data_IF_207830723874
#
_entry.id   IF_207830723874
#
_cell.length_a   1.000
_cell.length_b   1.000
_cell.length_c   1.000
_cell.angle_alpha   90.00
_cell.angle_beta   90.00
_cell.angle_gamma   90.00
#
_symmetry.space_group_name_H-M   'P 1'
#
loop_
_entity.id
_entity.type
_entity.pdbx_description
1 polymer ?
#
# COMPACT_ATOMS: atom_id res chain seq x y z
N UNK A 1 -14.34 -34.59 25.93
CA UNK A 1 -13.79 -33.21 25.55
C UNK A 1 -13.65 -32.87 24.57
N UNK A 2 -14.11 -32.01 24.04
CA UNK A 2 -13.75 -31.30 22.55
C UNK A 2 -12.70 -30.85 22.83
N UNK A 3 -11.74 -30.49 21.57
CA UNK A 3 -10.81 -29.79 21.71
C UNK A 3 -10.78 -28.36 21.34
N UNK A 4 -10.44 -27.87 22.69
CA UNK A 4 -9.97 -26.04 23.17
C UNK A 4 -9.87 -25.65 21.30
N UNK A 5 -10.77 -25.07 20.61
CA UNK A 5 -10.54 -23.94 19.29
C UNK A 5 -9.61 -23.12 20.45
N UNK A 6 -7.84 -23.37 19.69
CA UNK A 6 -6.97 -22.19 20.37
C UNK A 6 -7.11 -21.01 19.29
N UNK A 7 -7.68 -19.74 19.87
CA UNK A 7 -7.83 -18.60 19.08
C UNK A 7 -6.75 -18.03 18.51
N UNK A 8 -6.27 -18.12 17.70
CA UNK A 8 -4.79 -17.87 16.87
C UNK A 8 -5.29 -16.24 17.46
N UNK A 9 -4.60 -15.96 18.32
CA UNK A 9 -4.59 -14.22 18.19
C UNK A 9 -3.75 -13.74 17.41
N UNK A 10 -4.53 -12.65 16.20
CA UNK A 10 -3.56 -12.05 15.24
C UNK A 10 -2.37 -11.30 15.55
N UNK A 11 -1.26 -11.25 14.87
CA UNK A 11 -0.42 -10.83 15.46
C UNK A 11 -0.43 -9.22 15.23
N UNK A 12 0.09 -8.87 16.36
CA UNK A 12 0.10 -7.34 17.01
C UNK A 12 0.19 -6.25 15.84
N UNK A 13 -0.81 -5.40 15.61
CA UNK A 13 -0.23 -4.61 14.38
C UNK A 13 0.62 -3.47 15.09
N UNK A 14 1.81 -2.90 14.35
CA UNK A 14 2.82 -2.19 15.17
C UNK A 14 2.42 -0.66 14.14
N UNK A 15 2.54 0.43 14.62
CA UNK A 15 2.40 1.25 14.19
C UNK A 15 4.08 1.12 13.24
N UNK A 16 3.75 2.43 12.42
CA UNK A 16 4.77 2.79 11.65
C UNK A 16 5.81 3.91 12.24
N UNK A 17 7.12 4.00 12.74
CA UNK A 17 7.78 4.90 13.46
C UNK A 17 7.30 6.68 12.33
N UNK A 18 6.67 7.73 12.98
CA UNK A 18 6.80 8.69 12.27
C UNK A 18 5.52 8.96 11.88
N UNK A 19 4.68 7.72 11.21
CA UNK A 19 3.32 8.03 10.72
C UNK A 19 2.37 8.13 11.30
N UNK A 20 1.41 9.16 11.74
CA UNK A 20 0.19 9.17 12.44
C UNK A 20 -1.18 8.37 11.57
N UNK A 21 -1.12 8.50 10.36
CA UNK A 21 -2.68 7.16 9.77
C UNK A 21 -1.66 7.03 8.66
N UNK A 22 -2.15 5.63 8.33
CA UNK A 22 -1.89 4.62 6.88
C UNK A 22 -3.06 4.07 6.43
N UNK A 23 -3.31 4.81 5.28
CA UNK A 23 -4.34 4.83 4.09
C UNK A 23 -4.21 3.61 3.51
N UNK A 24 -4.96 3.03 2.78
CA UNK A 24 -4.78 2.01 2.31
C UNK A 24 -5.99 2.12 0.97
N UNK A 25 -5.11 2.27 -0.34
CA UNK A 25 -5.80 2.45 -1.72
C UNK A 25 -5.71 1.01 -2.32
N UNK A 26 -7.21 0.23 -2.40
CA UNK A 26 -7.26 -1.14 -2.83
C UNK A 26 -8.48 -0.44 -3.73
N UNK A 27 -8.40 -1.89 -4.47
CA UNK A 27 -9.46 -2.60 -5.60
C UNK A 27 -9.54 -4.13 -5.66
N UNK A 28 -10.84 -4.43 -6.01
CA UNK A 28 -11.51 -5.68 -6.46
C UNK A 28 -10.72 -6.62 -7.67
N UNK A 29 -10.13 -5.58 -8.69
CA UNK A 29 -9.65 -6.34 -9.90
C UNK A 29 -9.07 -4.71 -10.21
N UNK A 30 -7.84 -5.23 -11.44
CA UNK A 30 -6.88 -4.43 -12.13
C UNK A 30 -7.56 -3.43 -13.46
N UNK A 31 -7.45 -1.84 -12.87
CA UNK A 31 -7.90 -1.38 -14.40
C UNK A 31 -8.71 -0.19 -14.18
N UNK A 32 -8.97 -0.72 -12.80
CA UNK A 32 -10.15 0.40 -12.16
C UNK A 32 -9.89 1.58 -11.88
N UNK A 33 -8.88 2.36 -11.94
CA UNK A 33 -8.19 3.95 -11.57
C UNK A 33 -7.87 3.80 -10.13
N UNK A 34 -7.15 2.56 -9.88
CA UNK A 34 -6.60 2.68 -8.01
C UNK A 34 -5.37 3.33 -7.97
N UNK A 35 -4.31 3.20 -8.80
CA UNK A 35 -3.12 3.97 -8.71
C UNK A 35 -3.15 5.80 -9.24
N UNK A 36 -4.30 5.72 -9.99
CA UNK A 36 -4.82 7.02 -10.31
C UNK A 36 -5.22 7.72 -8.76
N UNK A 37 -6.67 6.97 -8.13
CA UNK A 37 -6.91 7.67 -6.92
C UNK A 37 -5.50 7.91 -6.02
N UNK A 38 -5.17 7.03 -5.91
CA UNK A 38 -4.00 6.67 -4.98
C UNK A 38 -2.91 8.09 -5.13
N UNK A 39 -2.32 8.38 -6.16
CA UNK A 39 -1.37 9.49 -6.89
C UNK A 39 -2.23 10.54 -6.19
N UNK A 40 -3.91 11.05 -6.64
CA UNK A 40 -4.61 12.13 -6.42
C UNK A 40 -4.59 12.33 -5.16
N UNK A 41 -5.07 11.68 -4.18
CA UNK A 41 -5.31 11.38 -2.98
C UNK A 41 -4.13 12.22 -2.36
N UNK A 42 -3.31 11.60 -2.53
CA UNK A 42 -1.58 11.75 -2.06
C UNK A 42 -1.19 13.28 -2.09
N UNK A 43 -1.52 13.56 -3.60
CA UNK A 43 -1.50 15.09 -3.43
C UNK A 43 -2.39 16.15 -3.70
N UNK A 44 -3.79 15.32 -3.16
CA UNK A 44 -4.69 16.44 -2.74
C UNK A 44 -4.14 17.26 -1.05
N UNK A 45 -3.79 15.61 -0.27
CA UNK A 45 -3.71 15.76 1.24
C UNK A 45 -2.34 16.81 1.34
N UNK A 46 -1.17 16.51 0.63
CA UNK A 46 -0.07 17.26 0.76
C UNK A 46 -0.71 18.76 -0.07
N UNK A 47 -1.48 19.06 -0.80
CA UNK A 47 -2.00 20.83 -1.35
C UNK A 47 -2.90 21.43 -0.09
N UNK A 48 -3.16 20.37 0.75
CA UNK A 48 -3.85 20.59 2.15
C UNK A 48 -3.18 21.27 3.41
N UNK A 49 -1.58 20.87 3.29
CA UNK A 49 -0.80 21.28 3.81
C UNK A 49 -0.06 19.55 4.71
N UNK A 50 -0.48 18.71 4.54
CA UNK A 50 -0.64 17.69 5.08
C UNK A 50 1.29 17.05 4.54
N UNK A 51 1.97 16.67 5.64
CA UNK A 51 2.82 15.65 5.24
C UNK A 51 2.70 14.27 4.84
N UNK A 52 2.49 14.11 3.40
CA UNK A 52 2.35 12.52 3.08
C UNK A 52 3.70 12.16 2.33
N UNK A 53 3.20 10.70 2.72
CA UNK A 53 4.10 9.66 2.03
C UNK A 53 3.14 8.95 0.77
N UNK A 54 4.12 8.29 0.37
CA UNK A 54 3.43 7.33 -0.75
C UNK A 54 4.30 6.07 -1.60
N UNK A 55 3.72 5.04 -1.21
CA UNK A 55 3.98 3.82 -1.04
C UNK A 55 3.47 2.93 -2.44
N UNK A 56 4.07 2.98 -3.27
CA UNK A 56 3.60 1.97 -4.15
C UNK A 56 4.03 0.40 -4.21
N UNK A 57 3.33 -0.26 -3.78
CA UNK A 57 2.83 -2.20 -3.44
C UNK A 57 2.39 -2.76 -4.66
N UNK A 58 1.91 -1.94 -5.76
CA UNK A 58 1.71 -2.66 -6.97
C UNK A 58 3.28 -3.61 -7.76
N UNK A 59 3.27 -4.38 -7.26
CA UNK A 59 4.86 -4.96 -8.26
C UNK A 59 4.26 -5.76 -9.50
N UNK A 60 3.47 -5.76 -10.05
CA UNK A 60 2.80 -6.33 -11.48
C UNK A 60 2.64 -4.71 -12.23
N UNK A 61 2.37 -3.73 -11.72
CA UNK A 61 2.17 -2.73 -12.89
C UNK A 61 2.71 -1.50 -11.74
N UNK A 62 3.54 -1.12 -11.65
CA UNK A 62 4.04 -0.09 -10.74
C UNK A 62 4.18 1.41 -11.67
N UNK A 63 2.78 1.87 -11.47
CA UNK A 63 2.58 2.99 -12.46
C UNK A 63 2.89 4.27 -11.50
N UNK A 64 3.06 4.74 -10.17
CA UNK A 64 2.93 6.09 -9.55
C UNK A 64 4.52 6.77 -10.21
N UNK A 65 5.45 5.93 -10.22
CA UNK A 65 6.94 6.44 -11.02
C UNK A 65 6.60 7.28 -12.45
N UNK A 66 5.84 6.79 -12.90
CA UNK A 66 5.73 7.28 -14.05
C UNK A 66 4.74 8.71 -14.17
N UNK A 67 3.99 8.16 -13.26
CA UNK A 67 2.33 9.45 -13.08
C UNK A 67 2.75 10.45 -12.31
N UNK A 68 3.81 10.43 -11.41
CA UNK A 68 5.30 11.50 -10.67
C UNK A 68 5.49 12.42 -11.82
N UNK A 69 6.21 11.35 -12.83
CA UNK A 69 7.23 11.94 -13.58
C UNK A 69 8.74 12.09 -13.33
N UNK A 70 8.43 10.79 -12.31
CA UNK A 70 10.21 10.45 -11.85
C UNK A 70 10.51 9.40 -12.50
N UNK A 71 11.92 9.24 -12.59
CA UNK A 71 12.80 7.94 -12.58
C UNK A 71 13.95 7.43 -11.54
N UNK A 72 13.81 8.77 -10.60
CA UNK A 72 14.72 8.02 -9.74
C UNK A 72 14.39 7.35 -8.78
N UNK A 73 15.94 6.59 -8.61
CA UNK A 73 15.86 5.21 -7.41
C UNK A 73 15.91 5.77 -6.14
N UNK A 74 15.29 5.04 -5.54
CA UNK A 74 15.82 5.35 -3.45
C UNK A 74 17.15 4.99 -3.36
N UNK A 75 17.63 5.89 -2.60
CA UNK A 75 18.93 5.82 -1.83
C UNK A 75 18.45 4.94 -0.87
N UNK A 76 19.95 3.62 -0.23
CA UNK A 76 20.48 3.02 0.84
C UNK A 76 21.08 4.17 1.51
N UNK A 77 21.08 4.54 2.88
CA UNK A 77 21.95 4.44 3.68
C UNK A 77 22.64 3.41 3.98
N UNK A 78 23.87 4.00 5.07
CA UNK A 78 25.10 3.00 5.52
C UNK A 78 24.46 1.54 6.39
N UNK A 79 23.51 2.42 7.22
CA UNK A 79 22.47 1.23 7.79
C UNK A 79 21.53 0.26 7.07
N UNK A 80 21.53 0.40 5.71
CA UNK A 80 20.93 -0.21 4.93
C UNK A 80 18.96 -0.05 4.93
N UNK A 81 19.00 1.32 5.33
CA UNK A 81 17.73 2.23 5.20
C UNK A 81 17.80 2.78 4.08
N UNK A 82 16.31 2.54 4.03
CA UNK A 82 15.91 3.22 2.27
C UNK A 82 15.42 4.78 2.87
N UNK A 83 15.99 5.71 1.49
CA UNK A 83 15.38 7.17 1.62
C UNK A 83 14.53 7.18 0.40
N UNK A 84 13.43 7.32 1.18
CA UNK A 84 12.21 7.82 0.02
C UNK A 84 12.69 9.10 -1.45
N UNK A 85 12.57 8.79 -2.41
CA UNK A 85 12.66 9.75 -3.48
C UNK A 85 11.34 10.95 -2.90
N UNK A 86 11.96 11.98 -3.06
CA UNK A 86 10.93 13.42 -3.16
C UNK A 86 10.49 13.92 -4.22
N UNK A 87 9.42 13.64 -4.48
CA UNK A 87 8.24 13.92 -5.66
C UNK A 87 7.34 14.25 -5.62
N UNK A 88 7.25 16.05 -6.49
CA UNK A 88 5.66 16.89 -6.29
C UNK A 88 5.39 17.15 -4.42
N UNK A 89 6.47 17.10 -3.63
CA UNK A 89 5.77 17.08 -2.39
C UNK A 89 5.43 16.16 -1.45
N UNK A 90 5.97 14.94 -2.11
CA UNK A 90 6.05 13.64 -1.65
C UNK A 90 6.56 12.83 -1.28
N UNK A 91 6.79 11.97 -0.12
CA UNK A 91 7.88 11.26 -0.05
C UNK A 91 7.60 9.92 -0.52
N UNK A 92 8.13 9.46 -1.64
CA UNK A 92 7.40 7.84 -2.32
C UNK A 92 8.49 7.29 -2.33
N UNK A 93 8.03 5.39 -2.47
CA UNK A 93 8.70 4.58 -2.95
C UNK A 93 8.08 3.46 -3.87
N UNK A 94 8.53 3.26 -4.59
CA UNK A 94 7.52 2.00 -5.58
C UNK A 94 8.57 0.77 -5.55
N UNK A 95 7.80 -0.22 -5.56
CA UNK A 95 8.19 -1.63 -6.45
C UNK A 95 9.03 -1.71 -7.60
N UNK A 96 8.33 -0.18 -8.50
CA UNK A 96 9.31 -0.24 -9.85
C UNK A 96 10.60 0.14 -9.73
N UNK A 97 10.89 1.21 -9.04
CA UNK A 97 12.32 1.28 -8.73
C UNK A 97 13.27 0.85 -8.17
N UNK A 98 13.27 -0.18 -7.91
CA UNK A 98 13.62 -1.45 -7.48
C UNK A 98 14.12 -2.63 -8.24
N UNK A 99 13.82 -2.20 -9.38
CA UNK A 99 14.30 -3.12 -10.62
C UNK A 99 14.08 -2.22 -12.08
N UNK A 100 15.53 -1.44 -11.83
CA UNK A 100 15.87 -0.54 -12.97
C UNK A 100 16.57 -1.67 -14.48
N UNK A 101 15.31 -1.99 -15.37
CA UNK A 101 15.54 -2.88 -16.46
C UNK A 101 14.31 -3.92 -16.60
N UNK A 102 13.55 -3.64 -17.85
CA UNK A 102 13.21 -4.69 -18.26
C UNK A 102 13.11 -5.92 -18.06
N UNK A 103 13.96 -6.62 -16.88
CA UNK A 103 14.09 -7.75 -16.78
C UNK A 103 12.63 -8.05 -15.61
N UNK A 104 11.78 -8.92 -16.30
CA UNK A 104 10.95 -10.01 -15.57
C UNK A 104 11.19 -10.00 -14.09
N UNK A 105 11.10 -9.94 -12.86
CA UNK A 105 11.27 -10.20 -11.56
C UNK A 105 10.27 -11.00 -11.32
N UNK A 106 10.18 -12.04 -10.82
CA UNK A 106 9.16 -13.09 -10.27
C UNK A 106 9.26 -13.62 -9.10
N UNK A 107 8.39 -12.49 -8.19
CA UNK A 107 8.28 -12.14 -6.87
C UNK A 107 7.22 -13.02 -6.42
N UNK A 108 7.90 -14.02 -5.85
CA UNK A 108 7.05 -15.21 -5.07
C UNK A 108 6.55 -14.35 -3.83
N UNK A 109 5.27 -14.93 -3.24
CA UNK A 109 4.50 -14.09 -2.49
C UNK A 109 5.39 -14.08 -0.83
N UNK A 110 5.91 -15.17 -0.43
CA UNK A 110 6.71 -14.38 1.10
C UNK A 110 8.00 -13.20 0.48
N UNK A 111 8.74 -13.45 -0.46
CA UNK A 111 9.77 -12.37 -0.73
C UNK A 111 8.97 -10.77 -1.06
N UNK A 112 8.01 -10.85 -1.76
CA UNK A 112 7.28 -9.54 -1.87
C UNK A 112 6.75 -9.12 -0.50
N UNK A 113 6.24 -9.77 0.07
CA UNK A 113 5.73 -9.25 1.45
C UNK A 113 6.81 -8.94 2.31
N UNK A 114 8.01 -9.41 2.54
CA UNK A 114 9.04 -9.54 3.16
C UNK A 114 9.55 -7.55 2.47
N UNK A 115 10.07 -7.78 1.27
CA UNK A 115 9.98 -6.20 0.58
C UNK A 115 9.24 -5.21 0.74
N UNK A 116 7.74 -5.44 0.83
CA UNK A 116 7.00 -4.21 1.40
C UNK A 116 6.77 -4.13 3.14
N UNK A 117 6.68 -4.98 3.61
CA UNK A 117 7.36 -4.87 5.08
C UNK A 117 8.54 -3.76 5.65
N UNK A 118 9.54 -4.51 4.70
CA UNK A 118 10.76 -3.80 4.87
C UNK A 118 10.77 -1.96 4.41
N UNK A 119 9.80 -1.91 3.59
CA UNK A 119 9.30 -0.87 2.91
C UNK A 119 8.58 0.44 3.91
N UNK A 120 8.05 -0.40 4.66
CA UNK A 120 7.22 0.40 5.69
C UNK A 120 7.53 0.54 6.59
N UNK A 121 8.49 -0.37 7.29
CA UNK A 121 9.41 -0.40 8.60
C UNK A 121 10.49 0.45 8.52
N UNK A 122 11.26 -0.10 7.38
CA UNK A 122 12.96 0.32 7.53
C UNK A 122 12.76 1.87 6.51
N UNK A 123 12.10 2.41 6.11
CA UNK A 123 12.11 3.38 4.64
C UNK A 123 12.64 4.84 6.12
N UNK A 124 13.09 5.93 5.75
CA UNK A 124 13.28 6.78 6.54
C UNK A 124 11.75 7.69 5.81
N UNK A 125 10.92 7.34 6.71
CA UNK A 125 9.24 8.05 6.35
C UNK A 125 9.34 9.93 7.03
N UNK A 126 10.07 9.47 7.72
CA UNK A 126 10.08 10.75 9.06
C UNK A 126 8.71 11.07 9.07
N UNK A 127 8.71 12.49 9.99
CA UNK A 127 7.26 12.78 10.47
C UNK A 127 6.47 12.53 9.36
N UNK A 128 5.53 12.10 9.59
CA UNK A 128 4.14 11.71 8.11
C UNK A 128 2.81 11.96 8.75
N UNK A 129 2.33 12.83 8.29
CA UNK A 129 0.63 12.88 8.59
C UNK A 129 -0.32 11.85 7.80
N UNK A 130 0.41 11.93 6.53
CA UNK A 130 -0.13 10.46 6.37
C UNK A 130 0.59 9.55 5.14
N UNK A 131 0.35 8.27 5.35
CA UNK A 131 1.15 7.20 4.40
C UNK A 131 0.28 6.71 3.99
N UNK A 132 -0.05 7.11 2.55
CA UNK A 132 -1.11 6.33 1.25
C UNK A 132 -0.25 5.31 0.47
N UNK A 133 -0.86 3.83 0.74
CA UNK A 133 -0.25 2.43 0.31
C UNK A 133 -1.28 2.00 -1.08
N UNK A 134 -0.80 2.38 -2.31
CA UNK A 134 -1.45 1.70 -3.25
C UNK A 134 -1.34 0.07 -3.14
N UNK A 135 -2.24 -0.44 -2.99
CA UNK A 135 -2.00 -1.81 -2.86
C UNK A 135 -2.37 -2.80 -4.02
N UNK A 136 -1.55 -3.58 -4.24
CA UNK A 136 -2.15 -4.46 -5.71
C UNK A 136 -3.31 -5.06 -5.61
N UNK A 137 -3.46 -5.01 -7.12
CA UNK A 137 -5.39 -5.17 -7.13
C UNK A 137 -5.67 -6.66 -6.81
N UNK A 138 -6.69 -6.77 -6.53
CA UNK A 138 -7.16 -8.32 -5.91
C UNK A 138 -7.86 -8.17 -4.52
N UNK A 139 -7.92 -9.15 -3.98
CA UNK A 139 -8.62 -9.31 -2.48
C UNK A 139 -7.38 -11.03 -1.98
N UNK A 140 -5.95 -11.23 -2.94
CA UNK A 140 -5.58 -11.73 -2.52
C UNK A 140 -4.61 -11.97 -1.40
N UNK A 141 -4.00 -13.30 -0.93
CA UNK A 141 -2.93 -13.16 0.38
C UNK A 141 -2.46 -11.96 0.28
N UNK A 142 -1.07 -11.30 -0.55
CA UNK A 142 -0.45 -10.24 -0.26
C UNK A 142 -1.05 -9.09 0.16
N UNK A 143 -2.37 -8.59 -0.15
CA UNK A 143 -3.27 -7.46 -0.04
C UNK A 143 -3.67 -7.39 1.95
N UNK A 144 -3.87 -9.15 2.08
CA UNK A 144 -4.50 -9.48 3.44
C UNK A 144 -3.15 -9.38 4.62
N UNK A 145 -1.56 -9.83 3.98
CA UNK A 145 -0.84 -10.53 4.92
C UNK A 145 -0.10 -8.72 5.28
N UNK A 146 -0.57 -8.00 4.13
CA UNK A 146 -0.01 -6.40 4.37
C UNK A 146 -1.06 -5.76 5.05
N UNK A 147 -1.88 -5.77 5.23
CA UNK A 147 -3.09 -5.58 5.84
C UNK A 147 -2.79 -5.82 7.37
N UNK A 148 -2.59 -7.03 7.52
CA UNK A 148 -2.55 -7.93 8.87
C UNK A 148 -1.15 -7.19 9.62
N UNK A 149 -0.06 -6.83 9.11
CA UNK A 149 1.51 -6.64 9.07
C UNK A 149 1.46 -4.95 9.77
N UNK A 150 1.02 -4.16 9.58
CA UNK A 150 0.45 -2.81 9.86
C UNK A 150 -0.44 -1.82 10.04
N UNK A 151 -0.54 -1.31 11.47
CA UNK A 151 -1.79 -0.44 11.56
C UNK A 151 -2.33 0.85 10.85
N UNK A 152 -3.44 -0.08 9.81
CA UNK A 152 -4.16 0.64 8.47
C UNK A 152 -5.35 1.34 9.40
N UNK A 153 -5.37 2.70 9.20
CA UNK A 153 -6.50 3.46 9.65
C UNK A 153 -7.54 3.36 9.31
N UNK A 154 -7.26 3.06 7.25
CA UNK A 154 -8.60 3.26 7.23
C UNK A 154 -8.00 2.33 5.54
N UNK A 155 -9.10 2.57 5.28
CA UNK A 155 -9.36 2.03 3.31
C UNK A 155 -9.92 2.76 2.77
N UNK A 156 -9.39 3.45 1.44
CA UNK A 156 -10.41 3.57 0.17
C UNK A 156 -10.28 2.67 -0.83
N UNK A 157 -11.31 2.21 -1.44
CA UNK A 157 -11.73 1.04 -2.38
C UNK A 157 -12.39 1.51 -3.55
N UNK A 158 -11.19 1.27 -4.63
CA UNK A 158 -12.06 1.49 -5.97
C UNK A 158 -12.27 0.91 -6.76
N UNK A 159 -13.35 0.92 -7.55
CA UNK A 159 -13.86 0.68 -8.51
C UNK A 159 -14.72 1.02 -9.98
N UNK A 160 -14.90 0.77 -10.98
CA UNK A 160 -15.92 1.27 -11.80
C UNK A 160 -17.63 0.48 -11.38
N UNK A 161 -18.72 1.24 -12.24
CA UNK A 161 -19.56 1.12 -11.89
C UNK A 161 -20.19 -0.37 -12.91
N UNK A 162 -19.38 -1.15 -13.44
CA UNK A 162 -19.57 -2.21 -13.95
C UNK A 162 -19.97 -3.68 -13.25
N UNK A 163 -21.03 -4.22 -13.16
CA UNK A 163 -21.63 -5.44 -11.81
C UNK A 163 -20.18 -6.15 -12.22
N UNK A 164 -19.54 -6.90 -12.85
CA UNK A 164 -18.28 -7.39 -12.77
C UNK A 164 -17.32 -6.94 -11.41
N UNK A 165 -17.03 -5.20 -11.59
CA UNK A 165 -16.53 -4.82 -11.07
C UNK A 165 -16.78 -4.56 -9.40
N UNK A 166 -18.21 -4.56 -9.49
CA UNK A 166 -18.86 -4.50 -8.17
C UNK A 166 -19.61 -5.44 -7.17
N UNK A 167 -19.16 -6.99 -8.07
CA UNK A 167 -19.05 -7.90 -7.42
C UNK A 167 -17.69 -8.19 -6.52
N UNK A 168 -16.78 -7.76 -7.21
CA UNK A 168 -15.16 -8.05 -7.11
C UNK A 168 -14.59 -7.19 -5.83
N UNK A 169 -15.50 -5.55 -5.68
CA UNK A 169 -15.42 -4.98 -4.65
C UNK A 169 -16.03 -5.21 -3.41
N UNK A 170 -16.98 -6.26 -3.46
CA UNK A 170 -17.74 -6.69 -2.11
C UNK A 170 -16.77 -7.11 -1.66
N UNK A 171 -16.46 -8.34 -2.48
CA UNK A 171 -14.90 -9.00 -1.65
C UNK A 171 -13.98 -8.00 -0.71
N UNK A 172 -13.18 -6.73 -1.60
CA UNK A 172 -12.74 -6.33 -0.76
C UNK A 172 -12.81 -5.66 0.63
N UNK A 173 -14.17 -5.46 0.38
CA UNK A 173 -14.66 -4.48 1.63
C UNK A 173 -15.28 -5.41 2.94
N UNK A 174 -15.23 -7.16 2.06
CA UNK A 174 -15.53 -7.98 3.15
C UNK A 174 -14.36 -8.57 3.80
N UNK A 175 -13.45 -8.58 2.93
CA UNK A 175 -12.03 -8.93 3.22
C UNK A 175 -11.44 -7.37 4.71
N UNK A 176 -11.34 -6.21 4.31
CA UNK A 176 -11.50 -5.57 5.09
C UNK A 176 -11.94 -5.41 6.64
N UNK A 177 -13.50 -5.70 6.80
CA UNK A 177 -14.32 -5.81 7.40
C UNK A 177 -13.47 -7.57 8.54
N UNK A 178 -13.26 -8.35 7.49
CA UNK A 178 -12.49 -9.28 8.44
C UNK A 178 -11.43 -9.16 9.10
N UNK A 179 -10.26 -7.89 8.51
CA UNK A 179 -8.94 -7.45 9.53
C UNK A 179 -9.44 -6.73 10.11
N UNK A 180 -10.62 -6.16 10.49
CA UNK A 180 -10.95 -5.01 11.34
C UNK A 180 -10.06 -3.60 10.97
N UNK A 181 -10.31 -3.20 10.04
CA UNK A 181 -9.58 -1.94 8.99
C UNK A 181 -11.25 -1.24 8.50
N UNK A 182 -11.46 -0.23 9.11
CA UNK A 182 -12.76 0.57 8.55
C UNK A 182 -12.64 1.06 6.90
N UNK A 183 -13.40 0.51 6.24
CA UNK A 183 -13.34 1.43 4.59
C UNK A 183 -14.11 2.54 4.68
N UNK A 184 -13.44 3.80 4.78
CA UNK A 184 -14.06 5.16 4.48
C UNK A 184 -14.48 5.68 3.41
N UNK A 185 -14.40 4.55 2.39
CA UNK A 185 -14.86 4.95 1.34
C UNK A 185 -14.70 4.31 0.34
N UNK A 186 -16.04 4.77 -1.18
CA UNK A 186 -16.02 3.81 -2.06
C UNK A 186 -15.39 5.10 -3.60
N UNK A 187 -14.61 4.66 -4.44
CA UNK A 187 -14.82 6.06 -5.54
C UNK A 187 -14.68 4.85 -6.83
#
# INVERSE_FOLDING_TARGET
MPPSTASQQMPERQPIPGVKRLVAVASGKGGVGKTTVAVNLALALQKFGNQVGLLDADVYGPNVPIMLGTNQEPLATQDRRIVPVEVAGLRMISMGLLNPGDKPMIWRGPMLHSVITQFLRSAEWGQLDYLIIDLPPGTGDVQLTLIQTVAVSGAVVVTTPSTVALADVRKAIEMFRQVNVEVLGVV
#
